data_IF_256421756110
#
_entry.id   IF_256421756110
#
_cell.length_a   1.000
_cell.length_b   1.000
_cell.length_c   1.000
_cell.angle_alpha   90.00
_cell.angle_beta   90.00
_cell.angle_gamma   90.00
#
_symmetry.space_group_name_H-M   'P 1'
#
loop_
_entity.id
_entity.type
_entity.pdbx_description
1 polymer ?
#
# COMPACT_ATOMS: atom_id res chain seq x y z
N UNK A 1 40.98 -11.30 53.14
CA UNK A 1 39.96 -10.43 53.31
C UNK A 1 38.92 -10.90 53.14
N UNK A 2 37.52 -10.03 54.10
CA UNK A 2 36.53 -10.61 55.01
C UNK A 2 35.61 -11.11 53.89
N UNK A 3 34.98 -12.35 54.60
CA UNK A 3 33.03 -12.49 54.28
C UNK A 3 32.29 -11.53 54.74
N UNK A 4 31.12 -11.55 54.96
CA UNK A 4 29.78 -11.32 55.15
C UNK A 4 28.71 -10.39 54.26
N UNK A 5 27.65 -10.46 54.16
CA UNK A 5 26.68 -10.75 54.81
C UNK A 5 25.67 -11.36 54.00
N UNK A 6 24.86 -12.42 54.28
CA UNK A 6 23.40 -12.77 53.81
C UNK A 6 22.58 -12.33 52.94
N UNK A 7 21.73 -13.07 52.33
CA UNK A 7 20.46 -13.68 53.35
C UNK A 7 19.86 -15.23 52.70
N UNK A 8 19.21 -16.09 53.45
CA UNK A 8 19.46 -17.49 53.40
C UNK A 8 18.25 -18.03 52.64
N UNK A 9 17.00 -18.56 51.88
CA UNK A 9 16.40 -19.11 51.55
C UNK A 9 15.03 -19.80 51.72
N UNK A 10 13.66 -19.72 51.60
CA UNK A 10 12.99 -21.77 51.07
C UNK A 10 12.08 -21.30 52.58
N UNK A 11 10.46 -21.52 52.28
CA UNK A 11 9.83 -22.23 53.33
C UNK A 11 8.49 -21.99 52.37
N UNK A 12 7.52 -22.70 51.31
CA UNK A 12 6.36 -23.45 51.94
C UNK A 12 5.37 -23.71 53.17
N UNK A 13 3.81 -23.58 53.45
CA UNK A 13 3.64 -23.97 53.16
C UNK A 13 1.91 -23.93 52.96
N UNK A 14 1.05 -24.53 52.42
CA UNK A 14 -0.53 -24.87 52.92
C UNK A 14 -0.91 -23.88 53.71
N UNK A 15 -2.73 -23.58 52.85
CA UNK A 15 -3.91 -24.05 53.36
C UNK A 15 -4.88 -23.52 52.37
N UNK A 16 -6.00 -25.09 52.65
CA UNK A 16 -7.38 -25.40 51.75
C UNK A 16 -8.51 -24.18 52.56
N UNK A 17 -9.47 -24.44 51.20
CA UNK A 17 -10.71 -23.97 51.64
C UNK A 17 -11.74 -22.70 51.22
N UNK A 18 -12.46 -22.42 50.91
CA UNK A 18 -13.77 -23.23 50.56
C UNK A 18 -14.76 -22.81 49.27
N UNK A 19 -15.04 -23.64 48.60
CA UNK A 19 -16.27 -23.37 47.62
C UNK A 19 -17.46 -22.75 48.42
N UNK A 20 -18.27 -21.56 47.49
CA UNK A 20 -19.80 -22.01 47.03
C UNK A 20 -20.30 -20.89 46.31
N UNK A 21 -21.17 -22.29 46.00
CA UNK A 21 -21.85 -21.89 44.63
C UNK A 21 -23.23 -20.93 45.17
N UNK A 22 -23.89 -20.07 44.61
CA UNK A 22 -24.73 -19.06 44.41
C UNK A 22 -25.63 -18.85 43.04
N UNK A 23 -26.64 -19.69 42.05
CA UNK A 23 -26.61 -18.90 40.90
C UNK A 23 -28.24 -18.16 41.41
N UNK A 24 -28.67 -17.29 40.65
CA UNK A 24 -30.09 -16.40 39.94
C UNK A 24 -29.52 -15.10 39.33
N UNK A 25 -29.92 -14.86 38.07
CA UNK A 25 -30.73 -15.16 37.20
C UNK A 25 -31.58 -13.69 37.24
N UNK A 26 -31.38 -12.98 35.90
CA UNK A 26 -32.01 -12.13 35.09
C UNK A 26 -31.77 -12.22 33.69
N UNK A 27 -32.56 -13.06 32.96
CA UNK A 27 -33.86 -12.77 32.05
C UNK A 27 -33.84 -11.70 32.07
N UNK A 28 -34.03 -10.98 30.33
CA UNK A 28 -33.87 -11.48 28.75
C UNK A 28 -33.54 -9.41 28.13
N UNK A 29 -32.74 -9.86 27.19
CA UNK A 29 -33.54 -9.30 26.19
C UNK A 29 -32.58 -9.53 24.71
N UNK A 30 -33.36 -10.31 24.03
CA UNK A 30 -32.72 -10.21 22.44
C UNK A 30 -32.30 -9.07 21.71
N UNK A 31 -31.14 -9.05 21.20
CA UNK A 31 -31.26 -9.29 19.27
C UNK A 31 -29.62 -9.54 19.22
N UNK A 32 -29.27 -9.94 17.81
CA UNK A 32 -28.24 -9.68 17.02
C UNK A 32 -26.99 -10.67 16.97
N UNK A 33 -27.22 -11.63 16.33
CA UNK A 33 -26.05 -11.94 15.28
C UNK A 33 -25.04 -10.91 15.19
N UNK A 34 -23.90 -10.79 15.98
CA UNK A 34 -22.46 -10.17 14.86
C UNK A 34 -21.92 -11.43 15.09
N UNK A 35 -22.18 -12.19 13.82
CA UNK A 35 -20.77 -12.65 13.38
C UNK A 35 -20.10 -11.72 13.09
N UNK A 36 -18.69 -11.73 14.17
CA UNK A 36 -17.40 -10.91 14.19
C UNK A 36 -16.78 -11.71 13.01
N UNK A 37 -16.72 -10.87 11.88
CA UNK A 37 -16.40 -10.91 10.79
C UNK A 37 -15.05 -11.23 10.76
N UNK A 38 -14.60 -13.07 10.68
CA UNK A 38 -12.79 -12.98 10.10
C UNK A 38 -13.01 -11.94 9.08
N UNK A 39 -12.45 -10.79 9.45
CA UNK A 39 -11.81 -10.27 8.54
C UNK A 39 -10.07 -11.06 8.40
N UNK A 40 -10.17 -11.51 8.06
CA UNK A 40 -8.71 -11.98 7.10
C UNK A 40 -8.07 -10.84 7.32
N UNK A 41 -6.76 -10.83 7.84
CA UNK A 41 -5.82 -9.82 7.38
C UNK A 41 -5.13 -10.26 5.91
N UNK A 42 -6.08 -9.43 4.99
CA UNK A 42 -5.55 -9.94 3.73
C UNK A 42 -4.47 -9.16 3.73
N UNK A 43 -3.25 -9.50 3.29
CA UNK A 43 -2.36 -9.06 3.06
C UNK A 43 -2.18 -8.96 1.12
N UNK A 44 -2.02 -7.37 1.23
CA UNK A 44 -1.87 -7.53 -0.45
C UNK A 44 -0.65 -7.79 -1.66
N UNK A 45 0.28 -7.75 -0.42
CA UNK A 45 2.07 -8.18 -1.17
C UNK A 45 1.65 -9.57 -1.27
N UNK A 46 0.88 -10.90 -0.61
CA UNK A 46 0.82 -12.36 -0.60
C UNK A 46 -0.31 -11.98 -2.00
N UNK A 47 -1.51 -11.11 -2.01
CA UNK A 47 -1.99 -11.45 -3.29
C UNK A 47 -1.19 -11.12 -4.88
N UNK A 48 -0.28 -10.61 -4.96
CA UNK A 48 0.52 -9.55 -5.80
C UNK A 48 0.75 -10.94 -7.04
N UNK A 49 1.79 -12.06 -6.58
CA UNK A 49 1.69 -13.33 -7.08
C UNK A 49 0.58 -13.88 -8.03
N UNK A 50 -0.26 -14.33 -7.37
CA UNK A 50 -1.54 -14.57 -7.66
C UNK A 50 -2.25 -14.12 -8.79
N UNK A 51 -2.64 -12.48 -8.32
CA UNK A 51 -3.11 -11.66 -9.37
C UNK A 51 -2.42 -11.34 -10.80
N UNK A 52 -1.00 -11.70 -10.67
CA UNK A 52 0.16 -11.07 -11.69
C UNK A 52 0.57 -12.27 -12.16
N UNK A 53 0.13 -13.31 -12.43
CA UNK A 53 0.57 -14.97 -12.85
C UNK A 53 0.40 -14.66 -14.11
N UNK A 54 1.38 -14.95 -14.82
CA UNK A 54 1.53 -15.08 -16.15
C UNK A 54 1.87 -14.40 -16.77
N UNK A 55 1.75 -12.52 -16.23
CA UNK A 55 1.27 -11.17 -16.49
C UNK A 55 2.80 -10.90 -17.03
N UNK A 56 3.15 -10.33 -18.26
CA UNK A 56 4.17 -9.45 -18.60
C UNK A 56 3.52 -8.12 -19.08
N UNK A 57 4.26 -6.94 -17.59
CA UNK A 57 3.70 -5.55 -18.34
C UNK A 57 4.30 -4.98 -19.56
N UNK A 58 3.39 -4.44 -19.92
CA UNK A 58 3.50 -4.23 -21.78
C UNK A 58 2.92 -2.65 -21.63
N UNK A 59 2.31 -1.70 -20.42
CA UNK A 59 1.87 -0.49 -20.63
C UNK A 59 1.90 0.12 -19.35
N UNK A 60 2.30 1.31 -19.09
CA UNK A 60 1.76 1.98 -17.94
C UNK A 60 1.69 3.44 -18.63
N UNK A 61 0.56 3.77 -16.95
CA UNK A 61 0.06 5.59 -17.26
C UNK A 61 0.32 6.04 -15.98
N UNK A 62 0.33 7.27 -15.75
CA UNK A 62 0.09 8.14 -14.66
C UNK A 62 -0.72 9.01 -14.49
N UNK A 63 -1.78 9.45 -13.34
CA UNK A 63 -2.19 10.67 -13.65
C UNK A 63 -2.31 11.41 -12.08
N UNK A 64 -1.40 12.52 -12.24
CA UNK A 64 -0.98 13.37 -11.34
C UNK A 64 -1.98 14.42 -11.56
N UNK A 65 -2.29 15.47 -10.53
CA UNK A 65 -2.56 16.49 -10.13
C UNK A 65 -2.66 17.29 -8.63
N UNK A 66 -2.11 18.42 -8.68
CA UNK A 66 -2.02 19.20 -7.63
C UNK A 66 -3.44 19.33 -6.74
N UNK A 67 -3.60 19.22 -5.73
CA UNK A 67 -5.02 20.06 -5.01
C UNK A 67 -5.08 20.96 -5.19
N UNK A 68 -4.00 21.78 -4.74
CA UNK A 68 -4.35 23.40 -4.81
C UNK A 68 -3.38 24.02 -6.52
N UNK A 69 -3.54 25.17 -6.50
CA UNK A 69 -2.93 25.44 -7.92
C UNK A 69 -1.84 26.28 -6.96
N UNK A 70 -0.56 25.78 -7.52
CA UNK A 70 0.82 25.69 -7.95
C UNK A 70 1.26 26.03 -9.02
N UNK A 71 2.43 27.41 -8.77
CA UNK A 71 2.98 27.77 -10.19
C UNK A 71 4.49 26.99 -10.04
N UNK A 72 4.46 26.32 -11.32
CA UNK A 72 5.60 26.09 -11.78
C UNK A 72 6.02 24.80 -11.36
N UNK A 73 5.67 24.00 -10.70
CA UNK A 73 5.98 22.75 -9.91
C UNK A 73 6.14 21.61 -11.33
N UNK A 74 6.97 21.00 -10.75
CA UNK A 74 7.20 19.39 -11.46
C UNK A 74 7.53 18.34 -11.06
N UNK A 75 6.65 16.96 -11.37
CA UNK A 75 7.02 15.68 -10.63
C UNK A 75 7.40 14.89 -12.16
N UNK A 76 8.31 13.88 -10.97
CA UNK A 76 8.75 12.62 -11.98
C UNK A 76 8.47 11.17 -10.68
N UNK A 77 7.51 10.31 -11.53
CA UNK A 77 6.85 8.93 -11.19
C UNK A 77 7.80 7.96 -11.51
N UNK A 78 8.11 7.31 -10.75
CA UNK A 78 9.17 5.80 -11.40
C UNK A 78 8.02 4.91 -10.53
N UNK A 79 8.24 3.50 -10.80
CA UNK A 79 7.44 2.52 -10.53
C UNK A 79 8.93 1.48 -10.41
N UNK A 80 9.14 1.11 -9.60
CA UNK A 80 10.14 -0.17 -9.67
C UNK A 80 9.72 -1.00 -8.47
N UNK A 81 9.73 -2.76 -9.07
CA UNK A 81 9.79 -3.45 -8.10
C UNK A 81 11.17 -4.26 -7.61
N UNK A 82 10.97 -5.31 -7.13
CA UNK A 82 12.13 -6.03 -6.25
C UNK A 82 11.98 -7.52 -7.12
N UNK A 83 13.35 -7.81 -7.59
CA UNK A 83 12.89 -9.13 -8.15
C UNK A 83 14.23 -9.97 -8.11
N UNK A 84 14.17 -11.21 -7.45
CA UNK A 84 15.86 -11.72 -6.91
C UNK A 84 16.51 -11.04 -6.15
N UNK A 85 15.91 -10.49 -5.36
CA UNK A 85 16.28 -9.50 -4.13
C UNK A 85 17.09 -7.91 -4.82
N UNK A 86 17.22 -7.65 -6.11
CA UNK A 86 17.70 -6.61 -6.62
C UNK A 86 16.10 -5.81 -7.07
N UNK A 87 16.44 -4.59 -7.33
CA UNK A 87 15.75 -3.30 -7.30
C UNK A 87 15.65 -3.13 -8.90
N UNK A 88 14.24 -3.04 -9.60
CA UNK A 88 14.25 -3.38 -11.48
C UNK A 88 13.23 -2.11 -11.50
N UNK A 89 13.71 -1.66 -12.43
CA UNK A 89 12.81 -0.30 -13.23
C UNK A 89 11.85 -1.09 -13.78
N UNK A 90 10.49 -0.76 -13.46
CA UNK A 90 9.31 -1.47 -14.43
C UNK A 90 9.23 -0.40 -14.89
N UNK A 91 8.58 1.30 -14.76
CA UNK A 91 8.36 1.84 -15.28
C UNK A 91 8.41 3.22 -14.98
N UNK A 92 8.60 4.12 -15.88
CA UNK A 92 8.99 5.60 -15.64
C UNK A 92 8.32 6.40 -16.54
N UNK A 93 8.25 8.29 -15.91
CA UNK A 93 7.38 9.24 -16.52
C UNK A 93 8.81 10.18 -16.49
N UNK A 94 8.88 11.02 -18.01
CA UNK A 94 9.66 11.77 -18.06
C UNK A 94 8.95 13.28 -17.01
N UNK A 95 9.44 14.00 -17.19
CA UNK A 95 8.33 15.66 -16.10
C UNK A 95 7.60 15.74 -16.82
N UNK A 96 6.62 15.97 -15.83
CA UNK A 96 4.89 16.18 -15.47
C UNK A 96 4.61 17.25 -15.09
N UNK A 97 4.75 18.93 -15.56
CA UNK A 97 4.05 19.71 -15.18
C UNK A 97 2.55 19.46 -14.55
N UNK A 98 2.83 19.91 -13.42
CA UNK A 98 1.75 19.88 -12.04
C UNK A 98 0.41 21.00 -12.61
N UNK A 99 -0.76 20.67 -12.79
CA UNK A 99 -2.10 21.43 -12.88
C UNK A 99 -2.50 21.02 -11.94
N UNK A 100 -3.17 22.33 -11.68
CA UNK A 100 -4.28 22.28 -10.43
C UNK A 100 -5.64 21.34 -10.74
N UNK A 101 -6.68 20.46 -9.99
CA UNK A 101 -7.09 20.14 -9.92
C UNK A 101 -8.37 20.97 -9.96
N UNK A 102 -8.50 22.39 -10.18
CA UNK A 102 -9.58 23.22 -10.05
C UNK A 102 -9.35 23.19 -11.75
N UNK A 103 -8.60 23.46 -12.19
CA UNK A 103 -8.69 23.49 -13.45
C UNK A 103 -9.68 22.69 -14.01
N UNK A 104 -10.58 23.11 -14.92
CA UNK A 104 -12.02 22.08 -15.30
C UNK A 104 -11.26 21.62 -16.42
N UNK A 105 -10.01 21.27 -16.98
CA UNK A 105 -9.38 20.46 -18.20
C UNK A 105 -8.79 18.94 -17.09
N UNK A 106 -9.53 17.90 -17.81
CA UNK A 106 -9.42 16.37 -16.82
C UNK A 106 -8.22 16.61 -16.63
N UNK A 107 -8.01 15.89 -15.24
CA UNK A 107 -5.90 15.53 -15.28
C UNK A 107 -6.00 14.81 -16.33
N UNK A 108 -4.15 15.34 -17.03
CA UNK A 108 -3.98 14.24 -17.89
C UNK A 108 -3.38 13.03 -17.38
N UNK A 109 -3.50 12.34 -18.75
CA UNK A 109 -2.62 10.75 -18.33
C UNK A 109 -1.57 11.10 -19.20
N UNK A 110 -0.31 10.24 -18.52
CA UNK A 110 0.79 10.71 -18.85
C UNK A 110 1.61 9.35 -18.91
N UNK A 111 1.88 8.31 -19.87
CA UNK A 111 2.47 7.31 -20.98
C UNK A 111 3.76 7.53 -20.15
N UNK A 112 4.06 6.07 -19.43
CA UNK A 112 4.98 5.70 -18.84
C UNK A 112 6.25 5.23 -19.84
N UNK A 113 7.27 5.24 -19.90
CA UNK A 113 8.44 4.28 -20.81
C UNK A 113 8.05 3.16 -19.63
N UNK A 114 8.00 1.85 -20.22
CA UNK A 114 7.78 0.41 -19.58
C UNK A 114 9.19 -0.26 -20.21
N UNK A 115 9.99 -0.78 -19.23
CA UNK A 115 10.13 -2.08 -19.44
C UNK A 115 9.55 -3.47 -18.96
N UNK A 116 9.61 -4.20 -20.61
CA UNK A 116 8.81 -5.04 -19.88
C UNK A 116 9.16 -6.43 -19.04
N UNK A 117 7.87 -6.79 -18.51
CA UNK A 117 8.87 -7.90 -17.41
C UNK A 117 7.42 -8.58 -16.76
N UNK A 118 8.19 -10.07 -16.68
CA UNK A 118 7.18 -10.60 -15.65
C UNK A 118 6.82 -10.18 -14.01
N UNK A 119 5.16 -9.97 -14.33
CA UNK A 119 4.94 -9.58 -12.69
C UNK A 119 4.86 -10.15 -11.65
N UNK A 120 4.98 -11.23 -11.88
CA UNK A 120 4.82 -12.63 -10.84
C UNK A 120 6.05 -13.20 -10.34
N UNK A 121 7.41 -12.33 -10.64
CA UNK A 121 7.98 -12.61 -10.39
C UNK A 121 8.94 -11.70 -9.04
N UNK A 122 8.26 -10.45 -9.02
CA UNK A 122 8.40 -9.69 -8.06
C UNK A 122 8.30 -10.10 -6.14
N UNK A 123 8.98 -10.08 -5.45
CA UNK A 123 8.74 -10.51 -4.91
C UNK A 123 8.06 -9.97 -3.20
N UNK A 124 7.60 -8.23 -3.75
CA UNK A 124 7.33 -7.41 -2.77
C UNK A 124 6.35 -7.01 -4.00
N UNK A 125 5.37 -5.84 -3.83
CA UNK A 125 4.51 -4.85 -4.08
C UNK A 125 5.79 -4.39 -5.18
N UNK A 126 5.19 -3.47 -6.23
CA UNK A 126 5.82 -2.64 -6.78
C UNK A 126 5.89 -1.16 -5.89
N UNK A 127 6.85 -0.63 -6.11
CA UNK A 127 7.32 0.80 -5.51
C UNK A 127 7.08 2.15 -6.47
N UNK A 128 5.94 2.88 -5.96
CA UNK A 128 5.67 4.31 -6.67
C UNK A 128 6.38 5.10 -5.96
N UNK A 129 7.60 5.92 -6.93
CA UNK A 129 8.54 6.63 -6.11
C UNK A 129 7.88 8.22 -7.03
N UNK A 130 7.17 9.24 -6.23
CA UNK A 130 6.97 10.60 -6.80
C UNK A 130 8.23 11.47 -6.26
N UNK A 131 8.97 12.14 -7.22
CA UNK A 131 10.28 12.85 -7.14
C UNK A 131 9.60 14.65 -7.76
N UNK A 132 9.06 15.17 -7.00
CA UNK A 132 9.13 16.69 -6.78
C UNK A 132 10.60 17.19 -7.67
N UNK A 133 9.97 18.64 -8.56
CA UNK A 133 10.74 19.28 -8.62
C UNK A 133 10.32 20.82 -8.95
N UNK A 134 11.03 22.00 -8.54
CA UNK A 134 10.89 23.11 -7.96
C UNK A 134 9.60 23.22 -7.29
N UNK A 135 9.96 22.21 -6.11
CA UNK A 135 8.83 22.08 -5.22
C UNK A 135 9.43 23.37 -3.92
N UNK A 136 8.61 24.63 -4.11
CA UNK A 136 9.31 25.47 -2.89
C UNK A 136 8.14 25.52 -1.71
N UNK A 137 6.92 24.96 -2.18
CA UNK A 137 5.90 24.72 -0.62
C UNK A 137 5.72 23.19 -0.70
N UNK A 138 4.82 23.11 0.67
CA UNK A 138 4.08 21.95 0.62
C UNK A 138 2.89 21.80 -0.06
N UNK A 139 3.00 20.32 -1.04
CA UNK A 139 2.04 20.02 -2.36
C UNK A 139 1.67 18.56 -1.59
N UNK A 140 -0.55 18.57 -1.82
CA UNK A 140 -0.72 17.73 -1.71
C UNK A 140 -0.86 17.27 -2.99
N UNK A 141 -0.82 15.89 -3.37
CA UNK A 141 -1.30 15.22 -4.78
C UNK A 141 -2.26 14.61 -4.64
N UNK A 142 -3.12 13.99 -5.59
CA UNK A 142 -3.75 12.99 -6.28
C UNK A 142 -2.85 12.51 -6.88
N UNK A 143 -2.62 11.07 -7.14
CA UNK A 143 -1.93 10.08 -8.01
C UNK A 143 -3.20 8.72 -8.30
N UNK A 144 -3.20 8.41 -9.60
CA UNK A 144 -3.36 7.42 -10.38
C UNK A 144 -2.56 6.80 -11.56
N UNK A 145 -2.22 5.52 -10.86
CA UNK A 145 -0.82 4.96 -11.74
C UNK A 145 -2.08 3.74 -12.08
N UNK A 146 -1.73 3.18 -13.55
CA UNK A 146 -2.29 2.53 -13.88
C UNK A 146 -1.27 0.98 -14.78
N UNK A 147 -1.43 0.63 -14.66
CA UNK A 147 -0.36 -0.36 -15.46
C UNK A 147 -1.63 -1.86 -16.14
N UNK A 148 -0.48 -1.43 -17.49
CA UNK A 148 -1.82 -2.71 -18.50
C UNK A 148 -0.36 -3.79 -18.59
N UNK A 149 -0.49 -5.33 -18.54
CA UNK A 149 -0.30 -6.15 -18.54
C UNK A 149 -1.15 -7.49 -19.47
N UNK A 150 -0.22 -8.03 -20.50
CA UNK A 150 -0.46 -9.21 -20.88
C UNK A 150 -0.09 -10.53 -20.62
N UNK A 151 -0.81 -11.46 -20.83
CA UNK A 151 -0.50 -12.58 -20.71
C UNK A 151 -0.16 -13.37 -21.97
N UNK A 152 1.59 -13.59 -22.78
CA UNK A 152 1.57 -13.93 -23.76
C UNK A 152 1.29 -15.24 -24.59
N UNK A 153 0.45 -16.56 -23.48
CA UNK A 153 -0.02 -17.46 -24.22
C UNK A 153 -1.61 -17.05 -24.38
N UNK A 154 -2.40 -16.37 -23.67
CA UNK A 154 -3.70 -16.45 -23.90
C UNK A 154 -4.03 -15.24 -24.66
N UNK A 155 -3.11 -14.23 -25.20
CA UNK A 155 -3.35 -13.04 -25.56
C UNK A 155 -4.29 -12.35 -24.36
N UNK A 156 -4.65 -12.78 -23.31
CA UNK A 156 -5.71 -12.06 -22.52
C UNK A 156 -4.87 -10.40 -22.06
N UNK A 157 -5.42 -9.36 -21.81
CA UNK A 157 -5.01 -7.94 -21.12
C UNK A 157 -5.26 -7.83 -19.83
N UNK A 158 -4.90 -7.54 -18.85
CA UNK A 158 -5.13 -7.29 -17.37
C UNK A 158 -4.95 -5.78 -17.30
N UNK A 159 -5.28 -5.18 -16.33
CA UNK A 159 -5.42 -3.63 -16.28
C UNK A 159 -5.57 -3.84 -14.78
N UNK A 160 -3.91 -3.19 -14.30
CA UNK A 160 -4.13 -3.16 -12.36
C UNK A 160 -4.42 -1.53 -12.21
N UNK A 161 -4.81 -1.30 -11.52
CA UNK A 161 -4.79 -0.01 -11.29
C UNK A 161 -4.93 0.69 -9.63
N UNK A 162 -3.94 1.65 -8.99
CA UNK A 162 -3.72 2.11 -7.73
C UNK A 162 -4.13 3.72 -7.81
N UNK A 163 -4.54 3.99 -6.81
CA UNK A 163 -4.99 5.71 -6.91
C UNK A 163 -5.01 6.22 -5.10
N UNK A 164 -4.02 7.35 -4.95
CA UNK A 164 -4.32 8.07 -3.53
C UNK A 164 -4.43 9.31 -4.05
N UNK A 165 -5.33 9.51 -3.01
CA UNK A 165 -6.09 10.87 -2.99
C UNK A 165 -5.65 12.17 -2.09
N UNK A 166 -4.12 11.91 -1.69
CA UNK A 166 -3.69 12.84 -0.61
C UNK A 166 -1.99 12.46 -0.59
N UNK A 167 -1.20 12.78 -1.24
CA UNK A 167 -0.11 12.11 -1.03
C UNK A 167 1.48 13.53 -0.83
N UNK A 168 1.53 13.92 -0.31
CA UNK A 168 2.08 14.99 1.13
C UNK A 168 3.70 15.01 -0.09
N UNK A 169 4.03 16.13 -0.71
CA UNK A 169 5.58 16.19 -1.19
C UNK A 169 6.07 17.31 -0.30
N UNK A 170 7.08 17.41 0.53
CA UNK A 170 7.69 18.27 1.21
C UNK A 170 8.26 19.34 0.30
N UNK A 171 8.84 20.17 0.84
CA UNK A 171 9.92 21.38 -0.43
C UNK A 171 10.96 21.16 0.13
N UNK A 172 11.73 20.20 1.71
CA UNK A 172 12.76 19.98 1.89
C UNK A 172 13.32 18.82 1.14
N UNK A 173 12.44 18.20 1.02
CA UNK A 173 12.17 16.73 0.71
C UNK A 173 11.41 16.27 -0.39
N UNK A 174 10.97 16.84 -1.44
CA UNK A 174 9.76 16.46 -2.13
C UNK A 174 9.33 14.53 -3.00
N UNK A 175 9.50 14.25 -2.08
CA UNK A 175 10.05 12.31 -2.73
C UNK A 175 9.12 12.12 -1.68
N UNK A 176 7.70 11.12 -2.29
CA UNK A 176 6.64 10.12 -1.63
C UNK A 176 7.54 8.53 -2.44
N UNK A 177 7.28 7.60 -1.31
CA UNK A 177 7.20 6.33 -1.22
C UNK A 177 5.90 5.56 -1.30
N UNK A 178 5.34 5.04 -2.18
CA UNK A 178 4.23 4.14 -1.68
C UNK A 178 3.98 2.50 -3.09
N UNK A 179 3.75 1.84 -1.92
CA UNK A 179 3.56 0.65 -2.58
C UNK A 179 2.28 0.70 -3.58
N UNK A 180 2.60 0.01 -5.03
CA UNK A 180 1.69 -0.53 -5.46
C UNK A 180 0.23 -1.54 -4.98
N UNK A 181 -0.70 -0.65 -4.31
CA UNK A 181 -1.40 -1.66 -4.24
C UNK A 181 -2.81 -1.95 -4.83
N UNK A 182 -3.05 -3.11 -5.13
CA UNK A 182 -3.93 -3.27 -6.19
C UNK A 182 -5.69 -2.58 -6.11
N UNK A 183 -6.29 -2.14 -6.58
CA UNK A 183 -7.66 -1.95 -6.39
C UNK A 183 -8.68 -2.86 -7.58
N UNK A 184 -9.22 -3.29 -6.74
CA UNK A 184 -9.88 -4.43 -7.43
C UNK A 184 -11.06 -3.63 -8.02
N UNK A 185 -10.64 -3.50 -9.41
CA UNK A 185 -12.77 -2.88 -10.29
C UNK A 185 -12.96 -4.52 -10.37
N UNK A 186 -14.34 -4.58 -9.85
CA UNK A 186 -15.21 -5.49 -10.81
C UNK A 186 -15.31 -5.70 -12.09
N UNK A 187 -14.95 -6.51 -12.60
CA UNK A 187 -15.29 -6.85 -14.30
C UNK A 187 -16.83 -6.28 -14.06
N UNK A 188 -16.80 -5.46 -15.38
CA UNK A 188 -18.39 -4.84 -15.73
C UNK A 188 -18.49 -5.93 -16.62
N UNK A 189 -19.25 -6.82 -16.49
CA UNK A 189 -19.77 -8.11 -17.11
C UNK A 189 -21.20 -7.56 -17.95
#
# INVERSE_FOLDING_TARGET
MSQDYHDNPAAVDASTAERYHVTQDTTIERSGAATAGHDFGYDPAHQWPNATRELVLTGATALAAAHEPHAQSSISITLTGNALSNDVLLAETGTIVLTSSRDHSHPRSHPMRVLPMRLDTLSELPAIRVLGHDVIEPIRLRLVVELTARNPHTAATAVMTCQYDSIPLDAQTPLAVLDFQLQHREPHL
#
